data_IF_445507947842
#
_entry.id   IF_445507947842
#
_cell.length_a   1.000
_cell.length_b   1.000
_cell.length_c   1.000
_cell.angle_alpha   90.00
_cell.angle_beta   90.00
_cell.angle_gamma   90.00
#
_symmetry.space_group_name_H-M   'P 1'
#
loop_
_entity.id
_entity.type
_entity.pdbx_description
1 polymer ?
#
# COMPACT_ATOMS: atom_id res chain seq x y z
N UNK A 1 -21.99 2.22 15.84
CA UNK A 1 -20.64 2.43 15.95
C UNK A 1 -20.08 2.72 14.81
N UNK A 2 -19.33 4.27 15.23
CA UNK A 2 -19.39 4.81 13.82
C UNK A 2 -17.66 3.76 12.99
N UNK A 3 -17.94 3.46 11.84
CA UNK A 3 -17.32 3.26 10.96
C UNK A 3 -16.60 3.49 10.98
N UNK A 4 -14.73 3.44 10.62
CA UNK A 4 -13.84 3.87 10.68
C UNK A 4 -13.52 4.63 8.59
N UNK A 5 -13.73 5.55 8.28
CA UNK A 5 -13.43 6.19 7.41
C UNK A 5 -12.34 5.36 6.37
N UNK A 6 -11.47 5.21 7.18
CA UNK A 6 -10.02 5.10 6.47
C UNK A 6 -10.24 3.59 6.08
N UNK A 7 -10.48 1.97 7.14
CA UNK A 7 -11.03 1.04 6.59
C UNK A 7 -11.97 0.61 5.50
N UNK A 8 -12.74 1.52 5.19
CA UNK A 8 -13.81 1.79 4.04
C UNK A 8 -12.35 2.24 2.47
N UNK A 9 -11.83 3.30 3.05
CA UNK A 9 -11.09 3.30 1.61
C UNK A 9 -10.16 2.48 1.53
N UNK A 10 -9.59 2.06 2.74
CA UNK A 10 -8.70 0.71 2.74
C UNK A 10 -8.77 -0.45 1.79
N UNK A 11 -10.29 -1.09 2.18
CA UNK A 11 -10.89 -2.10 1.42
C UNK A 11 -11.32 -2.11 -0.18
N UNK A 12 -11.79 -0.15 -0.58
CA UNK A 12 -11.77 0.04 -1.92
C UNK A 12 -10.46 0.00 -2.77
N UNK A 13 -9.35 1.11 -2.06
CA UNK A 13 -8.29 0.75 -2.92
C UNK A 13 -7.21 -0.59 -3.31
N UNK A 14 -7.64 -1.46 -1.81
CA UNK A 14 -7.46 -3.04 -2.91
C UNK A 14 -7.91 -3.85 -3.53
N UNK A 15 -9.65 -3.30 -3.54
CA UNK A 15 -10.01 -3.50 -4.50
C UNK A 15 -9.75 -3.08 -5.76
N UNK A 16 -9.49 -2.42 -6.33
CA UNK A 16 -9.38 -1.90 -7.30
C UNK A 16 -7.77 -2.25 -7.47
N UNK A 17 -6.78 -2.32 -6.50
CA UNK A 17 -5.41 -2.86 -6.93
C UNK A 17 -5.46 -4.30 -7.30
N UNK A 18 -6.70 -5.10 -7.01
CA UNK A 18 -7.01 -6.26 -7.46
C UNK A 18 -7.43 -6.30 -8.80
N UNK A 19 -8.19 -5.73 -9.33
CA UNK A 19 -8.96 -5.22 -10.22
C UNK A 19 -8.02 -4.81 -11.73
N UNK A 20 -6.62 -3.75 -11.33
CA UNK A 20 -5.47 -3.37 -11.89
C UNK A 20 -4.63 -4.27 -12.41
N UNK A 21 -4.70 -5.84 -11.75
CA UNK A 21 -3.76 -6.98 -11.89
C UNK A 21 -3.40 -7.46 -12.93
N UNK A 22 -4.87 -7.64 -13.14
CA UNK A 22 -5.62 -8.91 -14.28
C UNK A 22 -5.76 -7.74 -15.53
N UNK A 23 -5.81 -6.59 -15.50
CA UNK A 23 -6.05 -5.78 -17.05
C UNK A 23 -4.35 -5.76 -17.04
N UNK A 24 -3.74 -5.50 -16.50
CA UNK A 24 -2.09 -5.09 -16.79
C UNK A 24 -1.74 -6.54 -17.40
N UNK A 25 -1.91 -7.36 -16.89
CA UNK A 25 -1.00 -8.81 -17.25
C UNK A 25 -1.96 -9.29 -18.87
N UNK A 26 -3.50 -8.80 -18.65
CA UNK A 26 -3.99 -8.61 -20.34
C UNK A 26 -3.77 -7.67 -21.52
N UNK A 27 -3.49 -6.45 -21.10
CA UNK A 27 -2.58 -5.65 -21.54
C UNK A 27 -1.50 -6.44 -22.01
N UNK A 28 -0.46 -6.45 -21.47
CA UNK A 28 0.52 -7.11 -21.71
C UNK A 28 0.81 -8.13 -22.70
N UNK A 29 -0.20 -9.08 -22.27
CA UNK A 29 -0.54 -10.09 -23.90
C UNK A 29 -0.78 -9.61 -24.88
N UNK A 30 -1.80 -9.09 -24.73
CA UNK A 30 -2.30 -8.30 -25.86
C UNK A 30 -1.28 -7.92 -26.61
N UNK A 31 -0.59 -6.56 -26.18
CA UNK A 31 0.64 -6.00 -26.98
C UNK A 31 1.49 -6.77 -27.63
N UNK A 32 1.61 -8.09 -26.61
CA UNK A 32 2.82 -8.97 -27.23
C UNK A 32 2.32 -9.89 -28.70
N UNK A 33 1.20 -10.07 -28.65
CA UNK A 33 0.27 -10.58 -29.60
C UNK A 33 -0.10 -10.08 -31.03
N UNK A 34 -0.27 -8.27 -30.81
CA UNK A 34 -1.05 -7.26 -31.89
C UNK A 34 0.13 -7.61 -32.75
N UNK A 35 -0.25 -7.25 -34.09
CA UNK A 35 0.42 -7.47 -35.22
C UNK A 35 1.01 -5.94 -35.25
N UNK A 36 -0.49 -4.67 -34.61
CA UNK A 36 -0.16 -3.28 -35.08
C UNK A 36 -0.44 -2.58 -33.70
N UNK A 37 0.53 -1.21 -33.49
CA UNK A 37 0.23 -1.22 -31.97
C UNK A 37 -0.94 -0.34 -31.71
N UNK A 38 -1.89 -0.32 -32.55
CA UNK A 38 -3.22 0.79 -33.06
C UNK A 38 -4.44 -0.39 -33.06
N UNK A 39 -4.74 -1.18 -32.74
CA UNK A 39 -5.20 -2.69 -32.31
C UNK A 39 -6.28 -1.82 -31.55
N UNK A 40 -7.91 -1.82 -31.78
CA UNK A 40 -8.64 -1.32 -31.14
C UNK A 40 -8.83 -2.19 -29.61
N UNK A 41 -8.56 -3.67 -29.52
CA UNK A 41 -8.51 -4.12 -28.28
C UNK A 41 -7.44 -3.33 -27.56
N UNK A 42 -6.48 -3.53 -28.22
CA UNK A 42 -4.80 -2.97 -27.55
C UNK A 42 -5.36 -1.03 -26.74
N UNK A 43 -5.56 -0.78 -27.98
CA UNK A 43 -6.14 0.97 -27.16
C UNK A 43 -6.99 0.88 -26.40
N UNK A 44 -8.09 -0.04 -26.54
CA UNK A 44 -9.29 -0.40 -25.06
C UNK A 44 -8.56 -0.73 -23.93
N UNK A 45 -7.76 -1.96 -24.01
CA UNK A 45 -7.17 -2.66 -22.74
C UNK A 45 -6.18 -1.37 -22.17
N UNK A 46 -5.23 -0.04 -23.18
CA UNK A 46 -5.04 0.41 -22.30
C UNK A 46 -5.52 1.48 -21.65
N UNK A 47 -6.49 2.11 -22.45
CA UNK A 47 -7.72 3.06 -21.88
C UNK A 47 -8.31 2.85 -20.26
N UNK A 48 -8.75 1.55 -20.53
CA UNK A 48 -9.42 0.62 -19.20
C UNK A 48 -8.03 0.52 -18.24
N UNK A 49 -6.90 0.29 -18.57
CA UNK A 49 -6.28 0.36 -17.45
C UNK A 49 -5.65 1.28 -17.17
N UNK A 50 -5.40 2.78 -17.83
CA UNK A 50 -4.83 3.82 -17.47
C UNK A 50 -6.32 4.92 -16.32
N UNK A 51 -7.42 4.57 -17.13
CA UNK A 51 -8.35 5.10 -15.73
C UNK A 51 -8.48 3.98 -14.70
N UNK A 52 -8.41 3.01 -15.02
CA UNK A 52 -7.96 2.08 -12.73
C UNK A 52 -7.11 2.67 -12.58
N UNK A 53 -5.77 2.88 -13.03
CA UNK A 53 -5.01 3.05 -12.28
C UNK A 53 -4.85 4.92 -12.09
N UNK A 54 -5.63 5.57 -12.62
CA UNK A 54 -5.76 6.82 -12.47
C UNK A 54 -6.73 7.22 -11.07
N UNK A 55 -7.87 6.73 -11.35
CA UNK A 55 -8.54 6.21 -10.18
C UNK A 55 -8.02 5.77 -8.78
N UNK A 56 -7.03 5.05 -9.15
CA UNK A 56 -6.28 4.22 -7.82
C UNK A 56 -5.07 5.07 -7.67
N UNK A 57 -4.72 6.15 -8.27
CA UNK A 57 -3.77 7.17 -7.81
C UNK A 57 -4.57 8.36 -7.23
N UNK A 58 -5.95 8.93 -7.66
CA UNK A 58 -5.78 9.65 -6.68
C UNK A 58 -6.81 9.01 -5.16
N UNK A 59 -7.48 8.14 -5.20
CA UNK A 59 -7.66 7.31 -3.73
C UNK A 59 -6.49 7.46 -2.97
N UNK A 60 -5.65 6.83 -3.51
CA UNK A 60 -3.86 6.47 -3.04
C UNK A 60 -4.19 8.02 -2.24
N UNK A 61 -3.83 9.37 -3.32
CA UNK A 61 -3.63 10.70 -2.75
C UNK A 61 -4.48 10.90 -1.63
N UNK A 62 -5.35 10.75 -1.38
CA UNK A 62 -6.36 11.07 -0.41
C UNK A 62 -5.81 10.02 0.90
N UNK A 63 -5.85 9.22 0.64
CA UNK A 63 -5.20 8.13 1.68
C UNK A 63 -4.01 8.62 2.31
N UNK A 64 -3.26 9.16 1.58
CA UNK A 64 -1.71 9.54 2.37
C UNK A 64 -1.60 11.13 3.14
N UNK A 65 -2.80 11.76 1.96
CA UNK A 65 -3.56 12.83 3.04
C UNK A 65 -3.84 12.50 4.38
N UNK A 66 -4.91 11.39 4.41
CA UNK A 66 -5.32 10.74 5.60
C UNK A 66 -4.69 10.64 6.55
N UNK A 67 -3.85 9.61 6.26
CA UNK A 67 -2.68 9.03 7.23
C UNK A 67 -1.48 10.33 7.61
N UNK A 68 -1.67 11.49 6.58
CA UNK A 68 -0.54 12.60 7.37
C UNK A 68 -1.43 13.82 7.87
N UNK A 69 -2.66 13.95 8.23
CA UNK A 69 -3.49 14.17 8.80
C UNK A 69 -3.70 14.35 10.31
N UNK A 70 -3.54 12.10 10.15
CA UNK A 70 -3.53 12.04 11.87
C UNK A 70 -2.27 11.34 12.64
N UNK A 71 -0.90 11.64 11.62
CA UNK A 71 0.44 11.75 12.22
C UNK A 71 0.64 12.34 13.23
N UNK A 72 0.70 13.89 13.29
CA UNK A 72 0.52 14.90 14.09
C UNK A 72 0.03 14.70 15.42
N UNK A 73 -1.55 14.19 15.68
CA UNK A 73 -2.44 14.01 16.97
C UNK A 73 -3.12 13.00 16.89
N UNK A 74 -2.29 11.37 16.90
CA UNK A 74 -2.91 10.30 16.68
C UNK A 74 -4.30 9.47 17.95
N UNK A 75 -3.87 10.44 18.85
CA UNK A 75 -4.81 10.46 20.10
C UNK A 75 -6.19 11.76 20.22
N UNK A 76 -6.11 12.80 19.10
CA UNK A 76 -6.97 13.02 18.86
C UNK A 76 -8.05 12.37 18.28
N UNK A 77 -7.46 11.73 17.37
CA UNK A 77 -8.68 10.63 16.26
C UNK A 77 -8.69 9.26 16.70
N UNK A 78 -8.52 8.89 18.44
CA UNK A 78 -8.73 7.46 19.01
C UNK A 78 -7.80 6.49 17.84
N UNK A 79 -6.94 7.23 17.82
CA UNK A 79 -5.66 5.86 16.71
C UNK A 79 -4.55 5.95 17.70
N UNK A 80 -4.12 4.74 17.82
CA UNK A 80 -2.43 4.29 18.39
C UNK A 80 -1.63 4.81 17.69
N UNK A 81 -0.19 4.79 17.86
CA UNK A 81 0.73 5.29 17.37
C UNK A 81 0.97 3.50 16.26
N UNK A 82 0.77 2.49 16.68
CA UNK A 82 1.12 1.53 16.15
C UNK A 82 0.18 1.02 14.91
N UNK A 83 -1.09 1.97 14.99
CA UNK A 83 -2.72 1.70 14.14
C UNK A 83 -2.00 2.69 13.21
N UNK A 84 -1.65 4.08 12.95
CA UNK A 84 -1.14 4.88 12.22
C UNK A 84 0.08 4.09 11.39
N UNK A 85 1.03 3.50 12.09
CA UNK A 85 1.99 2.78 11.32
C UNK A 85 1.80 1.92 10.52
N UNK A 86 0.99 1.00 10.80
CA UNK A 86 0.08 0.46 9.52
C UNK A 86 -0.29 0.68 8.38
N UNK A 87 -0.66 2.02 8.92
CA UNK A 87 -2.13 2.69 7.70
C UNK A 87 -0.78 3.33 6.63
N UNK A 88 0.34 3.87 7.59
CA UNK A 88 1.25 4.53 6.31
C UNK A 88 1.91 2.84 6.20
N UNK A 89 2.40 2.20 6.33
CA UNK A 89 2.65 0.87 5.71
C UNK A 89 1.96 0.63 4.70
N UNK A 90 0.55 0.31 4.73
CA UNK A 90 -0.14 0.18 3.57
C UNK A 90 -0.43 1.09 2.08
N UNK A 91 0.12 2.08 2.94
CA UNK A 91 -0.28 3.45 1.92
C UNK A 91 1.38 3.18 1.19
N UNK A 92 2.46 2.93 1.64
CA UNK A 92 3.89 3.06 1.05
C UNK A 92 3.65 1.62 -0.20
N UNK A 93 3.02 0.30 0.48
CA UNK A 93 3.18 -0.82 0.02
C UNK A 93 2.64 -0.50 -1.67
N UNK A 94 1.20 0.47 -1.70
CA UNK A 94 0.38 -0.10 -2.50
C UNK A 94 0.99 1.62 -3.42
N UNK A 95 1.61 2.61 -3.35
CA UNK A 95 2.24 3.51 -3.72
C UNK A 95 3.53 3.02 -4.68
N UNK A 96 4.20 2.26 -3.85
CA UNK A 96 5.48 1.26 -4.60
C UNK A 96 4.50 0.24 -6.15
N UNK A 97 3.15 -0.11 -5.84
CA UNK A 97 2.98 -1.02 -6.49
C UNK A 97 2.11 -0.53 -7.88
N UNK A 98 1.01 0.34 -7.73
CA UNK A 98 1.09 1.47 -8.68
C UNK A 98 2.01 2.12 -9.30
N UNK A 99 3.29 3.08 -8.95
CA UNK A 99 4.47 3.06 -9.76
C UNK A 99 4.70 1.78 -10.48
N UNK A 100 5.31 0.65 -9.98
CA UNK A 100 5.49 -0.65 -10.58
C UNK A 100 4.61 -0.45 -11.66
N UNK A 101 3.02 -0.53 -11.73
CA UNK A 101 2.25 -0.89 -12.97
C UNK A 101 2.34 0.22 -13.94
N UNK A 102 2.91 1.43 -13.76
CA UNK A 102 3.00 2.64 -14.12
C UNK A 102 4.31 2.41 -15.11
N UNK A 103 5.25 2.32 -14.29
CA UNK A 103 6.22 1.82 -14.98
C UNK A 103 6.61 0.32 -16.21
N UNK A 104 5.83 -0.25 -15.53
CA UNK A 104 5.64 -1.65 -16.82
C UNK A 104 4.79 -1.17 -18.25
N UNK A 105 4.31 0.03 -17.93
CA UNK A 105 2.64 0.30 -19.07
C UNK A 105 3.98 0.91 -19.97
N UNK A 106 4.38 2.05 -19.56
CA UNK A 106 5.32 3.07 -20.07
C UNK A 106 6.37 2.33 -21.04
N UNK A 107 7.27 1.15 -20.04
CA UNK A 107 8.03 0.38 -20.77
C UNK A 107 7.61 -0.65 -21.75
N UNK A 108 6.56 -0.90 -21.64
CA UNK A 108 5.98 -2.12 -22.82
C UNK A 108 5.28 -0.94 -23.81
N UNK A 109 5.69 0.27 -23.73
CA UNK A 109 4.95 1.08 -24.91
C UNK A 109 6.53 1.72 -25.41
N UNK A 110 7.10 1.93 -24.45
CA UNK A 110 8.71 2.22 -25.17
C UNK A 110 9.47 1.33 -25.88
N UNK A 111 9.43 0.35 -25.69
CA UNK A 111 10.29 -0.98 -26.41
C UNK A 111 9.11 -1.73 -27.65
N UNK A 112 7.82 -1.47 -27.84
CA UNK A 112 7.59 -2.15 -28.73
C UNK A 112 7.69 -0.14 -29.74
N UNK A 113 7.49 0.79 -29.54
CA UNK A 113 8.68 1.91 -30.20
C UNK A 113 9.66 1.72 -30.68
N UNK A 114 10.68 1.03 -30.18
CA UNK A 114 11.84 1.11 -30.58
C UNK A 114 11.90 0.03 -31.29
N UNK A 115 11.39 -0.89 -31.13
CA UNK A 115 11.25 -2.17 -32.19
C UNK A 115 10.85 -1.60 -33.59
N UNK A 116 9.84 -0.86 -33.63
CA UNK A 116 9.60 -0.44 -34.88
C UNK A 116 10.07 0.10 -35.37
N UNK A 117 11.02 1.38 -34.83
CA UNK A 117 11.66 2.55 -35.10
C UNK A 117 13.13 1.24 -35.48
N UNK A 118 13.28 0.82 -35.04
CA UNK A 118 14.84 -0.55 -35.50
C UNK A 118 14.10 -0.86 -36.73
N UNK A 119 12.93 -1.46 -37.09
CA UNK A 119 12.48 -1.94 -38.43
C UNK A 119 12.20 -1.31 -39.35
N UNK A 120 12.10 0.35 -39.50
CA UNK A 120 12.23 1.67 -40.48
C UNK A 120 13.10 2.06 -40.36
N UNK A 121 14.62 1.67 -39.63
CA UNK A 121 15.42 1.98 -40.02
C UNK A 121 16.71 1.52 -40.51
N UNK A 122 16.32 0.34 -41.05
CA UNK A 122 16.43 -0.97 -42.06
C UNK A 122 15.42 -1.09 -43.03
N UNK A 123 15.62 -0.20 -44.05
CA UNK A 123 14.88 -0.60 -45.56
C UNK A 123 15.80 -1.41 -46.67
N UNK A 124 17.00 -2.02 -46.01
CA UNK A 124 17.87 -2.46 -46.74
C UNK A 124 17.74 -4.15 -47.26
N UNK A 125 16.75 -4.76 -46.66
CA UNK A 125 16.17 -5.97 -47.07
C UNK A 125 14.48 -5.89 -48.17
N UNK A 126 14.21 -4.98 -48.66
CA UNK A 126 12.92 -5.52 -49.83
C UNK A 126 14.08 -5.10 -51.12
N UNK A 127 15.10 -4.72 -52.10
CA UNK A 127 16.03 -4.74 -53.10
C UNK A 127 17.10 -5.70 -53.00
N UNK A 128 15.90 -7.43 -53.62
CA UNK A 128 16.84 -8.33 -54.36
C UNK A 128 15.99 -9.29 -54.41
N UNK A 129 14.77 -9.38 -55.23
CA UNK A 129 14.36 -10.30 -56.37
C UNK A 129 13.91 -9.75 -57.65
N UNK A 130 14.99 -10.29 -58.63
CA UNK A 130 14.71 -9.75 -59.81
C UNK A 130 13.83 -10.28 -60.42
N UNK A 131 14.08 -9.51 -61.90
CA UNK A 131 13.11 -9.84 -62.99
C UNK A 131 11.45 -9.88 -63.17
N UNK A 132 10.41 -8.55 -64.23
CA UNK A 132 9.63 -8.73 -64.97
C UNK A 132 9.36 -7.53 -65.20
N UNK A 133 9.89 -7.26 -66.44
CA UNK A 133 10.13 -5.67 -67.39
C UNK A 133 8.55 -5.77 -67.16
N UNK A 134 7.48 -4.67 -66.75
CA UNK A 134 6.51 -3.94 -67.42
C UNK A 134 6.45 -2.64 -67.42
N UNK A 135 6.19 -1.94 -68.86
CA UNK A 135 7.02 -0.88 -69.26
C UNK A 135 5.78 0.04 -69.18
N UNK A 136 4.68 -0.50 -68.77
CA UNK A 136 3.26 0.44 -68.57
C UNK A 136 2.60 0.66 -66.85
N UNK A 137 3.49 0.42 -66.54
CA UNK A 137 2.75 0.66 -64.69
C UNK A 137 2.98 2.60 -64.61
N UNK A 138 2.05 3.22 -65.08
CA UNK A 138 1.90 4.61 -64.69
C UNK A 138 2.30 5.13 -63.05
N UNK A 139 3.42 5.59 -62.92
CA UNK A 139 3.50 6.72 -61.99
C UNK A 139 2.38 6.52 -60.96
N UNK A 140 2.11 5.76 -59.87
CA UNK A 140 1.13 6.34 -58.95
C UNK A 140 2.03 7.44 -57.87
N UNK A 141 2.56 8.79 -58.09
CA UNK A 141 3.44 9.57 -57.07
C UNK A 141 2.30 9.69 -55.95
N UNK A 142 0.93 9.57 -55.96
CA UNK A 142 -0.32 9.24 -55.18
C UNK A 142 -0.02 8.22 -54.03
N UNK A 143 -0.12 7.23 -54.13
CA UNK A 143 0.00 6.18 -53.08
C UNK A 143 1.42 6.34 -52.18
N UNK A 144 2.59 7.25 -52.30
CA UNK A 144 3.41 7.37 -51.49
C UNK A 144 2.88 8.54 -50.48
N UNK A 145 1.87 9.62 -50.74
CA UNK A 145 1.45 10.44 -50.05
C UNK A 145 0.15 10.07 -49.15
N UNK A 146 -0.65 8.86 -49.60
CA UNK A 146 -1.39 8.60 -48.76
C UNK A 146 -1.07 8.09 -47.65
N UNK A 147 0.13 7.27 -47.70
CA UNK A 147 0.96 6.06 -46.92
C UNK A 147 1.69 6.91 -46.00
N UNK A 148 2.08 8.14 -46.36
CA UNK A 148 3.31 9.44 -45.27
C UNK A 148 2.39 10.15 -44.49
N UNK A 149 0.32 10.67 -44.92
CA UNK A 149 -0.08 10.51 -44.59
C UNK A 149 -0.93 10.06 -43.27
N UNK A 150 -1.01 8.67 -43.46
CA UNK A 150 -1.80 7.46 -42.46
C UNK A 150 -0.34 7.42 -41.45
N UNK A 151 1.03 7.22 -41.52
CA UNK A 151 1.73 6.97 -40.70
C UNK A 151 1.57 8.42 -39.81
N UNK A 152 1.43 9.91 -40.93
CA UNK A 152 1.17 10.94 -39.18
C UNK A 152 0.28 10.88 -38.64
N UNK A 153 -0.69 10.58 -39.01
CA UNK A 153 -1.61 10.44 -38.12
C UNK A 153 -1.95 9.00 -37.45
N UNK A 154 -0.92 8.13 -37.84
CA UNK A 154 -0.39 6.93 -36.54
C UNK A 154 0.47 7.85 -35.55
N UNK A 155 0.94 8.43 -35.53
CA UNK A 155 2.42 9.03 -34.79
C UNK A 155 1.68 10.31 -34.19
N UNK A 156 0.46 10.76 -34.60
CA UNK A 156 0.00 12.57 -33.83
C UNK A 156 -0.90 11.44 -32.42
N UNK A 157 -1.73 10.04 -33.05
CA UNK A 157 -2.78 9.76 -31.76
C UNK A 157 -1.71 9.55 -31.03
N UNK A 158 -0.80 8.37 -31.02
CA UNK A 158 0.31 7.77 -30.04
C UNK A 158 0.83 8.99 -29.55
N UNK A 159 0.91 10.58 -29.99
CA UNK A 159 1.73 11.15 -29.06
C UNK A 159 0.84 11.63 -28.03
N UNK A 160 -0.48 11.91 -28.41
CA UNK A 160 -1.35 12.45 -27.30
C UNK A 160 -1.33 11.38 -26.12
N UNK A 161 -1.80 9.57 -26.54
CA UNK A 161 -1.81 9.63 -25.19
C UNK A 161 -0.57 8.85 -24.59
N UNK A 162 0.80 9.04 -25.04
CA UNK A 162 2.03 9.11 -24.09
C UNK A 162 1.72 10.56 -23.37
N UNK A 163 1.26 11.33 -23.74
CA UNK A 163 1.46 13.23 -23.08
C UNK A 163 0.77 12.75 -21.92
N UNK A 164 -0.67 11.98 -21.93
CA UNK A 164 -1.93 11.52 -20.66
C UNK A 164 -1.11 10.76 -19.74
N UNK A 165 0.70 9.52 -20.45
CA UNK A 165 1.21 8.96 -19.05
C UNK A 165 2.01 9.85 -18.30
N UNK A 166 2.39 10.52 -19.12
CA UNK A 166 3.63 11.40 -18.09
C UNK A 166 3.47 12.15 -16.96
N UNK A 167 2.31 13.23 -17.24
CA UNK A 167 1.59 13.63 -16.03
C UNK A 167 0.51 12.84 -15.04
N UNK A 168 0.63 11.52 -15.15
CA UNK A 168 0.03 10.40 -14.02
C UNK A 168 1.53 10.01 -13.46
N UNK A 169 2.51 10.05 -14.18
CA UNK A 169 3.50 9.39 -13.62
C UNK A 169 4.54 10.48 -12.71
N UNK A 170 4.82 12.17 -12.96
CA UNK A 170 5.08 12.64 -12.00
C UNK A 170 4.32 12.34 -10.63
N UNK A 171 2.89 12.58 -10.56
CA UNK A 171 2.14 12.26 -10.02
C UNK A 171 2.18 11.22 -8.83
N UNK A 172 2.58 9.60 -9.56
CA UNK A 172 2.62 8.93 -8.54
C UNK A 172 3.97 8.58 -8.10
N UNK A 173 4.89 8.98 -8.79
CA UNK A 173 6.56 9.19 -8.41
C UNK A 173 6.46 10.40 -7.33
N UNK A 174 5.67 11.29 -7.22
CA UNK A 174 5.85 11.95 -5.76
C UNK A 174 5.10 11.87 -4.85
N UNK A 175 4.12 10.31 -5.29
CA UNK A 175 3.29 9.79 -4.29
C UNK A 175 4.13 8.67 -3.57
N UNK A 176 5.00 8.37 -4.38
CA UNK A 176 5.37 7.33 -3.92
C UNK A 176 6.86 7.55 -3.43
N UNK A 177 7.62 9.05 -3.56
CA UNK A 177 8.86 9.87 -2.69
C UNK A 177 7.84 10.21 -1.52
N UNK A 178 6.64 10.55 -0.98
CA UNK A 178 5.74 11.44 0.01
C UNK A 178 5.66 10.33 1.07
N UNK A 179 5.42 8.84 0.23
CA UNK A 179 5.12 7.75 1.17
C UNK A 179 6.29 6.72 1.80
N UNK A 180 7.55 6.80 1.01
CA UNK A 180 8.87 6.45 1.34
C UNK A 180 9.51 7.52 2.91
N UNK A 181 9.12 8.46 2.15
CA UNK A 181 9.35 9.62 3.43
C UNK A 181 8.65 9.56 5.03
N UNK A 182 7.46 8.94 4.82
CA UNK A 182 7.02 8.78 5.64
C UNK A 182 6.86 7.79 6.44
N UNK A 183 7.54 6.82 4.91
CA UNK A 183 8.16 5.01 6.09
C UNK A 183 9.53 5.05 6.76
N UNK A 184 10.17 6.26 6.09
CA UNK A 184 12.04 6.08 6.85
C UNK A 184 11.90 6.97 8.11
N UNK A 185 10.70 7.84 8.42
CA UNK A 185 10.58 8.86 9.36
C UNK A 185 9.69 7.46 10.89
N UNK A 186 9.23 6.37 10.54
CA UNK A 186 8.95 5.00 11.10
C UNK A 186 10.66 3.87 11.44
N UNK A 187 11.58 4.29 10.29
CA UNK A 187 12.65 3.32 10.83
C UNK A 187 13.62 4.50 12.35
N UNK A 188 13.52 5.17 12.53
CA UNK A 188 13.66 6.15 13.23
C UNK A 188 13.09 6.04 14.59
N UNK A 189 11.70 5.56 14.03
CA UNK A 189 10.49 5.56 15.44
C UNK A 189 10.02 4.08 16.16
N UNK A 190 10.68 3.01 15.08
CA UNK A 190 10.12 1.55 15.57
C UNK A 190 11.74 1.14 16.52
N UNK A 191 12.77 2.06 16.66
CA UNK A 191 13.54 1.78 17.55
C UNK A 191 13.37 2.23 18.73
N UNK A 192 12.45 3.33 18.95
CA UNK A 192 11.32 3.70 20.51
C UNK A 192 10.43 2.61 20.39
N UNK A 193 9.92 2.08 19.35
CA UNK A 193 9.00 1.01 19.79
C UNK A 193 8.83 -0.13 20.40
N UNK A 194 10.41 -0.74 20.39
CA UNK A 194 10.64 -1.34 21.14
C UNK A 194 11.32 -1.44 22.77
N UNK A 195 11.25 -0.13 22.96
CA UNK A 195 11.50 0.25 24.24
C UNK A 195 9.80 0.70 25.12
N UNK A 196 8.48 1.11 23.87
CA UNK A 196 7.26 0.65 23.96
C UNK A 196 7.18 -0.97 24.93
N UNK A 197 7.49 -2.28 24.19
CA UNK A 197 6.99 -2.92 24.51
C UNK A 197 7.68 -3.55 25.35
N UNK A 198 8.69 -3.55 25.90
CA UNK A 198 9.90 -3.22 27.07
C UNK A 198 9.34 -2.12 28.25
N UNK A 199 8.51 -1.74 28.10
CA UNK A 199 7.59 -0.65 28.83
C UNK A 199 6.53 -1.73 29.37
N UNK A 200 5.61 -1.84 29.03
CA UNK A 200 4.39 -2.22 28.89
C UNK A 200 4.47 -3.84 29.42
N UNK A 201 5.77 -4.88 29.22
CA UNK A 201 6.37 -5.80 29.95
C UNK A 201 7.12 -5.48 31.28
N UNK A 202 7.68 -4.22 31.38
CA UNK A 202 8.24 -3.90 32.82
C UNK A 202 7.16 -3.39 33.64
N UNK A 203 5.98 -3.18 33.43
CA UNK A 203 4.80 -1.94 33.86
C UNK A 203 4.27 -3.49 34.57
N UNK A 204 3.98 -4.57 33.45
CA UNK A 204 3.19 -5.80 33.93
C UNK A 204 3.76 -6.49 34.84
N UNK A 205 5.31 -6.30 34.88
CA UNK A 205 6.23 -7.10 35.62
C UNK A 205 5.77 -6.42 37.12
N UNK A 206 5.68 -5.08 37.28
CA UNK A 206 5.79 -4.32 38.70
C UNK A 206 4.43 -4.63 39.00
N UNK A 207 3.23 -4.50 38.17
CA UNK A 207 2.10 -4.64 38.50
C UNK A 207 1.57 -6.46 39.39
N UNK A 208 2.14 -7.23 38.30
CA UNK A 208 2.08 -8.69 39.28
C UNK A 208 2.62 -8.73 40.48
N UNK A 209 4.01 -7.96 40.43
CA UNK A 209 4.49 -7.96 41.74
C UNK A 209 4.18 -7.04 42.95
N UNK A 210 3.79 -5.88 42.69
CA UNK A 210 2.86 -4.90 43.30
C UNK A 210 1.38 -6.10 43.68
N UNK A 211 0.62 -6.51 43.07
CA UNK A 211 -0.22 -7.51 43.41
C UNK A 211 -0.16 -8.91 44.53
N UNK A 212 0.75 -9.18 44.14
CA UNK A 212 1.24 -10.14 45.19
C UNK A 212 2.10 -9.74 46.55
N UNK A 213 2.33 -8.73 46.82
CA UNK A 213 3.05 -7.66 47.79
C UNK A 213 1.39 -7.56 48.63
N UNK A 214 0.17 -7.16 47.96
CA UNK A 214 -0.87 -6.56 48.48
C UNK A 214 -1.48 -8.09 49.16
N UNK A 215 -1.53 -9.18 47.86
CA UNK A 215 -2.38 -10.28 48.51
C UNK A 215 -1.59 -11.20 50.11
N UNK A 216 0.03 -10.99 49.77
CA UNK A 216 0.81 -11.51 50.99
C UNK A 216 0.87 -10.22 52.09
N UNK A 217 0.40 -8.72 52.21
CA UNK A 217 0.32 -8.29 53.12
C UNK A 217 -1.37 -8.22 53.68
N UNK A 218 -2.03 -8.71 52.80
CA UNK A 218 -3.77 -9.28 53.03
C UNK A 218 -4.00 -10.24 54.12
N UNK A 219 -3.07 -11.54 53.79
CA UNK A 219 -3.00 -12.97 54.20
C UNK A 219 -2.43 -12.37 55.67
N UNK A 220 -1.19 -12.01 55.54
CA UNK A 220 0.08 -11.88 57.09
C UNK A 220 -0.66 -11.30 58.00
N UNK A 221 -1.92 -9.96 57.66
CA UNK A 221 -2.53 -8.78 58.68
C UNK A 221 -3.66 -9.68 59.20
N UNK A 222 -4.40 -10.53 58.32
CA UNK A 222 -5.73 -11.50 58.58
C UNK A 222 -5.05 -12.37 59.69
N UNK A 223 -4.13 -13.43 59.74
CA UNK A 223 -3.65 -14.11 60.60
C UNK A 223 -3.14 -13.47 61.87
N UNK A 224 -2.78 -12.75 62.08
CA UNK A 224 -2.07 -11.97 63.18
C UNK A 224 -3.25 -11.29 63.67
N UNK A 225 -4.60 -10.63 63.33
CA UNK A 225 -5.31 -10.23 64.15
C UNK A 225 -6.20 -11.13 64.72
N UNK A 226 -6.64 -11.50 63.87
CA UNK A 226 -7.80 -13.22 64.06
C UNK A 226 -6.68 -14.08 65.34
N UNK A 227 -5.28 -14.12 65.18
CA UNK A 227 -5.08 -15.43 66.41
C UNK A 227 -4.86 -14.29 67.76
N UNK A 228 -4.83 -12.97 67.26
CA UNK A 228 -4.24 -12.40 68.60
C UNK A 228 -6.10 -12.30 70.07
N UNK A 229 -6.81 -12.07 68.90
CA UNK A 229 -8.21 -11.85 69.62
C UNK A 229 -8.75 -13.26 69.75
N UNK A 230 -8.14 -14.46 69.14
CA UNK A 230 -8.73 -15.75 69.49
C UNK A 230 -7.68 -16.24 70.65
N UNK A 231 -6.62 -16.10 70.70
CA UNK A 231 -5.53 -16.36 72.15
C UNK A 231 -6.29 -15.63 73.25
N UNK A 232 -6.60 -14.29 73.17
CA UNK A 232 -7.37 -13.50 74.35
C UNK A 232 -8.99 -14.13 74.83
N UNK A 233 -9.44 -14.19 74.19
CA UNK A 233 -10.73 -14.69 74.38
C UNK A 233 -10.56 -15.99 75.27
N UNK A 234 -9.37 -16.88 74.89
CA UNK A 234 -9.49 -18.37 75.61
C UNK A 234 -8.64 -17.69 77.20
N UNK A 235 -8.05 -17.02 77.27
CA UNK A 235 -7.29 -16.85 78.58
C UNK A 235 -8.69 -15.95 78.89
N UNK A 236 -9.27 -14.55 78.54
CA UNK A 236 -10.81 -14.79 79.52
C UNK A 236 -11.43 -15.65 79.92
N UNK A 237 -11.53 -16.84 79.31
CA UNK A 237 -12.83 -17.97 79.17
C UNK A 237 -11.76 -18.91 80.84
N UNK A 238 -10.45 -19.16 80.46
CA UNK A 238 -9.65 -19.84 81.27
C UNK A 238 -9.99 -18.90 83.01
N UNK A 239 -9.63 -17.48 82.68
CA UNK A 239 -9.82 -16.89 84.09
C UNK A 239 -11.44 -17.05 84.60
N UNK A 240 -12.14 -17.19 84.01
CA UNK A 240 -13.63 -17.05 84.45
C UNK A 240 -13.79 -18.71 84.65
N UNK A 241 -13.48 -19.43 84.62
CA UNK A 241 -13.67 -20.77 85.11
C UNK A 241 -12.93 -21.18 85.88
N UNK A 242 -11.79 -20.68 86.31
CA UNK A 242 -10.90 -20.72 87.82
C UNK A 242 -11.88 -19.64 88.74
N UNK A 243 -12.66 -18.93 88.24
CA UNK A 243 -12.80 -18.20 89.60
C UNK A 243 -14.21 -18.66 89.67
N UNK A 244 -15.11 -19.59 88.39
CA UNK A 244 -16.25 -20.15 88.87
C UNK A 244 -15.47 -21.76 90.01
N UNK A 245 -14.45 -22.21 89.73
CA UNK A 245 -14.26 -23.35 90.08
C UNK A 245 -13.83 -23.21 92.30
N UNK A 246 -13.03 -21.66 92.04
CA UNK A 246 -12.88 -21.20 93.10
C UNK A 246 -13.60 -20.50 94.45
N UNK A 247 -14.98 -19.90 93.83
CA UNK A 247 -16.48 -19.49 94.21
C UNK A 247 -16.93 -20.32 94.42
#
# INVERSE_FOLDING_TARGET
MSQDPFLEAQADILALLQQSRPLLSSYQRIRSSASSANSPELTEARQELEGTLTDLTADLQDLVESVRAVEGDPARYGLTVQEVGRRRKLVDDVAREVEDMHKQLNHTVQSADAQRRASLAHPDSFHHAEDDEDPLAGHGENDDEYGAWEEQRQMEIMHEQDEALDGVFQTVGNLHQQADTMGRELEEQAELLDETDQIVDRVGGKLGQGLKKIRYVIEKNEDRWSGCCISLLIVVLIVLLILVLVL
#
